data_IF_376939958018
#
_entry.id   IF_376939958018
#
_cell.length_a   1.000
_cell.length_b   1.000
_cell.length_c   1.000
_cell.angle_alpha   90.00
_cell.angle_beta   90.00
_cell.angle_gamma   90.00
#
_symmetry.space_group_name_H-M   'P 1'
#
loop_
_entity.id
_entity.type
_entity.pdbx_description
1 polymer ?
#
# COMPACT_ATOMS: atom_id res chain seq x y z
N UNK A 1 13.94 9.99 -9.44
CA UNK A 1 13.29 10.88 -9.09
C UNK A 1 13.65 11.60 -7.81
N UNK A 2 13.93 12.54 -7.35
CA UNK A 2 14.63 12.83 -6.59
C UNK A 2 13.52 13.23 -4.98
N UNK A 3 13.62 12.08 -4.11
CA UNK A 3 12.12 11.76 -3.55
C UNK A 3 11.62 10.74 -3.59
N UNK A 4 11.73 9.68 -4.60
CA UNK A 4 11.51 8.34 -4.44
C UNK A 4 11.66 7.45 -3.12
N UNK A 5 10.52 6.76 -2.54
CA UNK A 5 10.41 6.15 -1.22
C UNK A 5 10.57 4.79 -1.91
N UNK A 6 11.33 3.35 -1.35
CA UNK A 6 11.51 2.91 -1.42
C UNK A 6 11.89 1.77 -0.23
N UNK A 7 11.94 0.32 -0.06
CA UNK A 7 12.28 -0.45 0.87
C UNK A 7 12.26 -1.98 0.35
N UNK A 8 13.39 -2.45 1.39
CA UNK A 8 13.30 -3.65 1.21
C UNK A 8 11.57 -4.21 1.66
N UNK A 9 11.37 -5.63 1.34
CA UNK A 9 10.08 -5.83 2.39
C UNK A 9 9.74 -6.08 3.65
N UNK A 10 9.35 -5.53 4.72
CA UNK A 10 9.40 -5.49 6.06
C UNK A 10 8.18 -6.48 6.25
N UNK A 11 7.51 -6.91 5.08
CA UNK A 11 6.13 -8.24 5.82
C UNK A 11 6.16 -8.51 7.43
N UNK A 12 5.26 -8.64 8.44
CA UNK A 12 4.80 -9.40 9.47
C UNK A 12 5.50 -10.91 9.05
N UNK A 13 5.48 -11.97 9.69
CA UNK A 13 5.10 -12.88 10.13
C UNK A 13 4.43 -13.26 9.18
N UNK A 14 2.92 -13.05 9.78
CA UNK A 14 2.05 -13.86 9.11
C UNK A 14 1.56 -13.20 7.93
N UNK A 15 2.17 -12.30 7.38
CA UNK A 15 1.61 -11.80 6.15
C UNK A 15 3.07 -11.93 4.79
N UNK A 16 3.94 -12.73 5.36
CA UNK A 16 4.88 -12.58 4.40
C UNK A 16 5.00 -13.45 2.92
N UNK A 17 3.87 -14.38 3.12
CA UNK A 17 3.56 -15.93 1.69
C UNK A 17 2.82 -14.12 0.93
N UNK A 18 1.59 -13.37 1.77
CA UNK A 18 0.98 -12.30 1.03
C UNK A 18 1.90 -11.60 -0.21
N UNK A 19 3.38 -11.17 0.79
CA UNK A 19 4.17 -10.54 -0.82
C UNK A 19 4.18 -11.45 -1.88
N UNK A 20 3.76 -12.86 -1.98
CA UNK A 20 4.43 -13.42 -3.28
C UNK A 20 5.69 -14.00 -3.56
N UNK A 21 6.00 -13.24 -5.11
CA UNK A 21 7.65 -13.35 -4.81
C UNK A 21 8.57 -11.99 -4.80
N UNK A 22 7.98 -11.16 -4.83
CA UNK A 22 8.34 -9.37 -4.26
C UNK A 22 8.93 -9.50 -3.11
N UNK A 23 10.37 -8.77 -3.05
CA UNK A 23 11.40 -8.09 -2.39
C UNK A 23 11.43 -6.94 -1.80
N UNK A 24 11.31 -6.11 -2.62
CA UNK A 24 11.38 -4.58 -2.66
C UNK A 24 9.53 -4.14 -2.86
N UNK A 25 9.97 -2.79 -2.76
CA UNK A 25 8.87 -1.76 -3.01
C UNK A 25 9.18 -0.76 -3.44
N UNK A 26 8.52 0.51 -3.98
CA UNK A 26 9.20 1.69 -4.53
C UNK A 26 7.61 2.64 -4.43
N UNK A 27 7.59 3.96 -3.97
CA UNK A 27 6.76 4.67 -4.49
C UNK A 27 7.17 5.53 -4.92
N UNK A 28 6.52 6.18 -6.14
CA UNK A 28 6.87 7.37 -7.13
C UNK A 28 5.45 8.20 -7.08
N UNK A 29 5.70 9.66 -6.45
CA UNK A 29 5.15 10.27 -5.82
C UNK A 29 5.12 11.48 -7.30
N UNK A 30 4.34 11.43 -8.16
CA UNK A 30 4.38 13.08 -9.10
C UNK A 30 3.42 13.80 -8.82
N UNK A 31 4.19 15.13 -8.89
CA UNK A 31 2.91 16.48 -9.04
C UNK A 31 1.36 16.55 -9.88
N UNK A 32 1.72 15.75 -11.12
CA UNK A 32 0.45 15.54 -11.94
C UNK A 32 0.51 14.49 -13.01
N UNK A 33 0.07 13.81 -13.33
CA UNK A 33 -0.08 12.99 -14.39
C UNK A 33 0.75 13.68 -15.56
N UNK A 34 0.91 14.23 -16.16
CA UNK A 34 2.30 14.87 -17.35
C UNK A 34 3.36 14.42 -16.87
N UNK A 35 3.57 14.97 -15.77
CA UNK A 35 5.33 14.30 -14.93
C UNK A 35 5.07 13.00 -14.70
N UNK A 36 4.15 11.97 -14.37
CA UNK A 36 4.31 10.57 -14.16
C UNK A 36 4.56 10.14 -15.72
N UNK A 37 4.07 10.63 -16.82
CA UNK A 37 3.42 9.72 -18.16
C UNK A 37 5.53 10.18 -19.08
N UNK A 38 6.24 11.19 -18.08
CA UNK A 38 7.67 11.61 -18.83
C UNK A 38 8.57 10.55 -17.30
N UNK A 39 8.41 9.62 -16.72
CA UNK A 39 8.71 9.19 -15.69
C UNK A 39 10.10 8.45 -16.50
N UNK A 40 10.80 8.33 -16.50
CA UNK A 40 11.83 7.07 -16.41
C UNK A 40 11.08 5.93 -15.95
N UNK A 41 11.67 4.80 -16.85
CA UNK A 41 11.02 3.42 -16.08
C UNK A 41 11.59 3.05 -14.82
N UNK A 42 10.96 2.30 -13.94
CA UNK A 42 11.87 1.88 -12.34
C UNK A 42 12.47 1.98 -12.03
N UNK A 43 13.15 0.88 -12.81
CA UNK A 43 14.94 0.49 -12.79
C UNK A 43 15.74 1.58 -13.20
N UNK A 44 15.11 2.59 -14.13
CA UNK A 44 15.96 3.57 -13.51
C UNK A 44 16.77 4.84 -12.07
N UNK A 45 15.20 4.47 -11.35
CA UNK A 45 15.31 4.88 -10.48
C UNK A 45 15.85 4.27 -8.86
N UNK A 46 16.35 2.97 -9.28
CA UNK A 46 16.87 1.74 -8.45
C UNK A 46 17.74 1.00 -9.06
N UNK A 47 19.14 1.64 -9.94
CA UNK A 47 19.87 0.77 -10.69
C UNK A 47 20.38 -0.29 -10.04
N UNK A 48 20.74 -0.17 -8.66
CA UNK A 48 21.60 -1.23 -7.67
C UNK A 48 20.41 -2.82 -7.55
N UNK A 49 19.38 -2.24 -7.53
CA UNK A 49 18.42 -3.55 -7.20
C UNK A 49 18.21 -4.57 -8.57
N UNK A 50 19.09 -4.47 -9.44
CA UNK A 50 18.75 -5.22 -10.53
C UNK A 50 17.57 -5.90 -10.57
N UNK A 51 16.47 -5.42 -11.05
CA UNK A 51 15.09 -4.78 -11.33
C UNK A 51 14.75 -6.17 -12.66
N UNK A 52 14.37 -7.32 -12.13
CA UNK A 52 14.42 -8.36 -13.28
C UNK A 52 12.95 -8.74 -14.07
N UNK A 53 11.70 -8.10 -12.87
CA UNK A 53 10.29 -7.94 -13.28
C UNK A 53 10.07 -7.20 -12.14
N UNK A 54 8.82 -6.24 -12.76
CA UNK A 54 8.53 -5.35 -11.53
C UNK A 54 6.36 -5.16 -11.62
N UNK A 55 5.98 -5.42 -10.54
CA UNK A 55 4.05 -5.03 -10.88
C UNK A 55 4.13 -3.73 -10.66
N UNK A 56 4.11 -2.91 -11.81
CA UNK A 56 3.78 -1.46 -11.82
C UNK A 56 2.55 -1.04 -11.84
N UNK A 57 1.73 -0.15 -10.63
CA UNK A 57 0.42 -0.07 -10.60
C UNK A 57 0.16 1.25 -10.17
N UNK A 58 -0.07 2.28 -11.16
CA UNK A 58 -1.17 3.59 -10.90
C UNK A 58 -2.19 3.82 -10.38
N UNK A 59 -2.45 4.60 -9.53
CA UNK A 59 -3.70 5.66 -9.07
C UNK A 59 -3.53 6.60 -8.63
N UNK A 60 -4.46 7.71 -8.64
CA UNK A 60 -4.80 8.77 -7.67
C UNK A 60 -5.50 8.25 -6.59
N UNK A 61 -4.59 8.80 -5.28
CA UNK A 61 -4.90 8.85 -4.07
C UNK A 61 -6.31 9.37 -3.44
N UNK A 62 -7.18 9.00 -3.06
CA UNK A 62 -7.80 9.41 -1.66
C UNK A 62 -7.57 9.48 -0.53
N UNK A 63 -7.01 10.23 0.26
CA UNK A 63 -6.74 10.69 1.70
C UNK A 63 -7.53 10.63 2.78
N UNK A 64 -8.04 9.97 3.77
CA UNK A 64 -8.92 10.12 5.01
C UNK A 64 -8.24 10.18 5.86
N UNK A 65 -6.71 10.37 6.21
CA UNK A 65 -5.98 10.79 7.32
C UNK A 65 -4.98 10.96 6.84
N UNK A 66 -4.04 12.16 7.16
CA UNK A 66 -2.76 12.62 6.87
C UNK A 66 -2.53 13.14 8.35
N UNK A 67 -1.19 12.37 8.95
CA UNK A 67 -0.70 13.09 9.75
C UNK A 67 0.22 14.19 9.63
N UNK A 68 0.16 15.68 10.05
CA UNK A 68 1.15 16.73 9.92
C UNK A 68 2.26 16.33 9.66
N UNK A 69 3.01 15.55 10.67
CA UNK A 69 4.65 14.66 11.15
C UNK A 69 4.42 13.15 11.28
N UNK A 70 4.81 12.89 9.66
CA UNK A 70 5.50 11.83 9.92
C UNK A 70 6.95 11.61 10.45
N UNK A 71 7.57 10.39 10.94
CA UNK A 71 8.99 9.63 11.18
C UNK A 71 9.74 9.71 9.63
N UNK A 72 10.75 10.26 10.02
CA UNK A 72 11.96 9.98 9.10
C UNK A 72 12.18 8.80 8.07
N UNK A 73 11.95 7.57 8.54
CA UNK A 73 11.62 6.45 7.55
C UNK A 73 10.66 5.50 8.35
N UNK A 74 9.20 6.45 7.88
CA UNK A 74 7.91 5.14 8.48
C UNK A 74 7.70 4.11 7.95
N UNK A 75 7.30 3.32 8.27
CA UNK A 75 6.73 2.18 7.76
C UNK A 75 5.04 1.96 6.57
N UNK A 76 5.26 1.46 5.52
CA UNK A 76 3.92 1.62 4.92
C UNK A 76 3.49 0.47 4.66
N UNK A 77 2.15 -0.15 4.70
CA UNK A 77 1.16 -1.34 4.52
C UNK A 77 0.59 -0.91 3.09
N UNK A 78 0.97 -1.36 2.31
CA UNK A 78 -0.01 -1.58 0.90
C UNK A 78 -0.78 -3.06 0.65
N UNK A 79 -1.56 -2.95 0.34
CA UNK A 79 -2.01 -4.25 -0.48
C UNK A 79 -3.01 -3.68 -1.98
N UNK A 80 -2.58 -4.62 -2.51
CA UNK A 80 -3.31 -4.32 -3.76
C UNK A 80 -4.34 -5.87 -3.98
N UNK A 81 -5.61 -4.81 -4.23
CA UNK A 81 -6.77 -5.77 -3.83
C UNK A 81 -7.73 -6.28 -5.39
N UNK A 82 -7.78 -6.91 -5.93
CA UNK A 82 -8.93 -7.48 -7.02
C UNK A 82 -10.42 -7.89 -5.91
N UNK A 83 -11.64 -7.51 -6.17
CA UNK A 83 -12.80 -8.06 -5.19
C UNK A 83 -13.70 -9.26 -6.67
N UNK A 84 -14.20 -10.14 -5.93
CA UNK A 84 -14.90 -10.94 -6.42
C UNK A 84 -16.31 -10.17 -6.71
N UNK A 85 -16.97 -10.79 -8.37
CA UNK A 85 -17.87 -9.89 -8.56
C UNK A 85 -19.56 -10.34 -7.63
N UNK A 86 -20.08 -8.94 -7.68
CA UNK A 86 -20.47 -8.63 -5.89
C UNK A 86 -20.76 -7.97 -4.90
N UNK A 87 -19.35 -8.01 -4.61
CA UNK A 87 -18.55 -7.48 -3.51
C UNK A 87 -19.25 -5.71 -3.24
N UNK A 88 -19.29 -5.28 -1.89
CA UNK A 88 -19.66 -4.45 -1.63
C UNK A 88 -18.82 -3.26 -1.95
N UNK A 89 -18.15 -2.95 -2.54
CA UNK A 89 -17.22 -2.35 -2.66
C UNK A 89 -17.28 -1.33 -1.74
N UNK A 90 -17.85 -0.23 -2.08
CA UNK A 90 -17.96 0.93 -0.79
C UNK A 90 -18.34 0.74 0.32
N UNK A 91 -18.85 -0.06 0.90
CA UNK A 91 -19.05 -0.37 2.02
C UNK A 91 -17.64 -0.92 2.56
N UNK A 92 -16.70 -1.67 1.88
CA UNK A 92 -15.91 -2.57 2.40
C UNK A 92 -14.34 -0.83 2.51
N UNK A 93 -14.70 -0.49 1.47
CA UNK A 93 -13.86 1.44 1.49
C UNK A 93 -14.20 2.08 3.10
N UNK A 94 -15.37 2.26 3.12
CA UNK A 94 -15.90 3.26 4.10
C UNK A 94 -15.51 2.22 5.57
N UNK A 95 -15.66 1.10 5.25
CA UNK A 95 -15.09 0.25 6.58
C UNK A 95 -13.59 0.44 7.06
N UNK A 96 -12.70 0.45 6.30
CA UNK A 96 -11.74 0.52 6.47
C UNK A 96 -11.21 1.84 6.43
N UNK A 97 -11.41 3.55 6.07
CA UNK A 97 -11.77 4.43 6.26
C UNK A 97 -11.83 5.01 7.21
N UNK A 98 -13.06 3.86 8.55
CA UNK A 98 -13.11 4.33 9.55
C UNK A 98 -12.27 3.34 10.47
N UNK A 99 -10.89 2.44 10.31
CA UNK A 99 -10.38 2.53 11.28
C UNK A 99 -9.26 3.17 12.21
N UNK A 100 -8.91 4.53 11.09
CA UNK A 100 -8.25 5.50 11.65
C UNK A 100 -8.72 5.73 12.96
N UNK A 101 -9.35 6.11 13.08
CA UNK A 101 -10.69 6.79 14.11
C UNK A 101 -10.12 5.72 15.27
N UNK A 102 -10.45 4.51 15.28
CA UNK A 102 -10.16 3.81 16.10
C UNK A 102 -8.71 2.95 16.80
N UNK A 103 -8.13 3.18 15.91
CA UNK A 103 -6.13 2.61 15.65
C UNK A 103 -5.24 3.78 15.30
N UNK A 104 -5.21 4.29 16.75
CA UNK A 104 -4.22 5.40 16.31
C UNK A 104 -3.06 5.40 15.72
N UNK A 105 -2.27 4.18 15.83
CA UNK A 105 -1.27 3.78 15.34
C UNK A 105 -1.03 4.14 13.63
N UNK A 106 -2.36 3.74 13.36
CA UNK A 106 -2.39 5.00 11.67
C UNK A 106 -2.24 6.11 11.78
N UNK A 107 -0.53 6.42 11.02
CA UNK A 107 -0.81 7.75 10.85
C UNK A 107 -1.03 8.22 9.45
N UNK A 108 -1.66 7.72 8.53
CA UNK A 108 -1.87 8.01 7.21
C UNK A 108 -3.21 6.92 6.73
N UNK A 109 -3.71 7.29 6.05
CA UNK A 109 -4.53 6.16 5.33
C UNK A 109 -5.15 6.57 3.69
N UNK A 110 -4.39 5.82 2.58
CA UNK A 110 -5.30 6.63 1.87
C UNK A 110 -5.29 4.92 0.82
N UNK A 111 -6.31 5.54 -0.42
CA UNK A 111 -6.84 4.34 -1.04
C UNK A 111 -6.94 4.96 -2.72
N UNK A 112 -7.28 4.11 -3.73
CA UNK A 112 -7.23 4.35 -4.85
C UNK A 112 -7.93 3.23 -5.66
N UNK A 113 -8.67 3.40 -6.92
CA UNK A 113 -8.65 2.76 -7.91
C UNK A 113 -7.84 2.64 -8.90
N UNK A 114 -7.13 1.72 -9.20
CA UNK A 114 -5.90 1.76 -10.14
C UNK A 114 -6.18 1.75 -11.94
N UNK A 115 -5.46 2.43 -12.47
CA UNK A 115 -5.60 2.80 -13.64
C UNK A 115 -6.15 1.39 -14.37
N UNK A 116 -7.07 0.94 -15.42
CA UNK A 116 -7.27 -0.32 -16.03
C UNK A 116 -5.79 -0.61 -16.78
N UNK A 117 -5.68 0.52 -17.91
CA UNK A 117 -4.25 0.46 -18.43
C UNK A 117 -2.87 -0.27 -18.10
N UNK A 118 -2.58 -0.40 -16.52
CA UNK A 118 -1.93 -0.14 -15.47
C UNK A 118 -2.15 -0.98 -14.66
N UNK A 119 -3.08 -2.14 -14.08
CA UNK A 119 -3.88 -2.66 -13.12
C UNK A 119 -3.33 -3.94 -12.67
N UNK A 120 -2.71 -4.81 -13.90
CA UNK A 120 -2.42 -6.36 -13.68
C UNK A 120 -3.41 -7.40 -13.31
N UNK A 121 -4.37 -6.72 -13.15
CA UNK A 121 -5.88 -7.49 -12.69
C UNK A 121 -6.28 -7.05 -11.40
N UNK A 122 -5.20 -6.53 -10.81
CA UNK A 122 -5.90 -5.68 -9.76
C UNK A 122 -6.86 -4.57 -10.00
N UNK A 123 -7.68 -4.18 -8.84
CA UNK A 123 -8.45 -3.22 -8.74
C UNK A 123 -8.64 -1.68 -7.92
N UNK A 124 -8.12 -2.19 -7.00
CA UNK A 124 -7.62 -1.51 -5.48
C UNK A 124 -6.66 -1.30 -5.23
N UNK A 125 -5.72 0.16 -4.78
CA UNK A 125 -4.86 -0.08 -3.90
C UNK A 125 -5.10 0.77 -2.18
N UNK A 126 -4.52 0.20 -1.39
CA UNK A 126 -4.58 0.74 -0.05
C UNK A 126 -3.57 0.95 0.73
N UNK A 127 -3.56 1.65 1.38
CA UNK A 127 -1.99 2.08 1.72
C UNK A 127 -2.57 2.99 3.02
N UNK A 128 -1.91 2.03 4.30
CA UNK A 128 -1.85 2.08 5.48
C UNK A 128 -0.20 2.73 6.11
N UNK A 129 -0.04 3.77 6.56
CA UNK A 129 1.25 4.56 7.02
C UNK A 129 1.30 4.49 8.49
N UNK A 130 2.45 3.52 8.91
CA UNK A 130 2.96 3.23 10.76
C UNK A 130 4.34 4.58 10.81
N UNK A 131 4.17 4.52 11.79
CA UNK A 131 5.69 4.97 12.72
C UNK A 131 6.91 4.19 12.68
N UNK A 132 6.37 2.93 12.63
CA UNK A 132 7.58 1.33 12.54
C UNK A 132 6.63 0.03 12.66
N UNK A 133 7.55 -0.54 12.78
CA UNK A 133 6.71 -1.54 12.55
C UNK A 133 5.96 -2.86 13.84
N UNK A 134 6.59 -1.74 14.89
CA UNK A 134 5.68 -2.04 16.51
C UNK A 134 4.40 -1.54 16.32
N UNK A 135 4.50 -0.47 15.72
CA UNK A 135 3.00 0.51 15.60
C UNK A 135 2.02 -0.55 14.34
N UNK A 136 2.60 -1.03 13.13
CA UNK A 136 2.34 -2.27 12.45
C UNK A 136 1.45 -3.01 13.28
N UNK A 137 2.24 -3.62 14.11
CA UNK A 137 2.38 -5.18 14.76
C UNK A 137 1.14 -5.18 15.79
N UNK A 138 0.96 -3.65 16.41
CA UNK A 138 -0.42 -3.28 17.30
C UNK A 138 -1.79 -3.42 16.33
N UNK A 139 -1.45 -2.52 15.02
CA UNK A 139 -2.70 -2.45 14.24
C UNK A 139 -3.14 -3.83 13.52
N UNK A 140 -1.80 -4.77 13.36
CA UNK A 140 -2.11 -6.31 13.23
C UNK A 140 -3.64 -7.01 14.05
N UNK A 141 -2.66 -7.23 15.33
CA UNK A 141 -3.56 -7.55 16.91
C UNK A 141 -4.75 -7.13 17.18
N UNK A 142 -5.10 -5.88 16.62
CA UNK A 142 -6.23 -5.03 17.06
C UNK A 142 -7.51 -5.62 16.53
N UNK A 143 -8.61 -5.63 17.66
CA UNK A 143 -9.59 -6.57 17.32
C UNK A 143 -10.83 -5.82 16.38
N UNK A 144 -10.16 -4.64 15.98
CA UNK A 144 -11.07 -3.67 14.61
C UNK A 144 -10.86 -4.03 13.30
N UNK A 145 -9.31 -4.13 13.52
CA UNK A 145 -8.93 -4.28 12.20
C UNK A 145 -8.85 -5.99 12.17
N UNK A 146 -8.63 -7.21 12.87
CA UNK A 146 -9.48 -8.53 12.07
C UNK A 146 -10.75 -8.50 12.12
N UNK A 147 -11.54 -8.12 12.75
CA UNK A 147 -12.93 -8.23 12.42
C UNK A 147 -13.46 -7.56 10.99
N UNK A 148 -12.27 -6.28 10.58
CA UNK A 148 -12.54 -5.72 9.36
C UNK A 148 -12.05 -6.92 7.96
N UNK A 149 -10.53 -7.24 8.67
CA UNK A 149 -9.80 -8.54 7.88
C UNK A 149 -10.35 -9.58 7.61
N UNK A 150 -11.26 -9.82 8.41
CA UNK A 150 -11.96 -10.93 7.74
C UNK A 150 -13.53 -10.84 7.19
N UNK A 151 -13.97 -9.41 7.08
CA UNK A 151 -14.95 -9.34 6.44
C UNK A 151 -14.41 -8.94 5.28
N UNK A 152 -13.47 -8.02 5.04
CA UNK A 152 -12.84 -7.69 3.41
C UNK A 152 -12.16 -9.23 2.76
N UNK A 153 -11.38 -9.79 3.40
CA UNK A 153 -10.78 -11.04 2.63
C UNK A 153 -12.50 -12.15 1.98
N UNK A 154 -13.25 -12.08 2.63
CA UNK A 154 -14.05 -12.90 2.25
C UNK A 154 -14.73 -12.30 0.61
N UNK A 155 -14.48 -11.36 0.56
CA UNK A 155 -14.81 -10.54 -0.54
C UNK A 155 -13.34 -10.53 -1.67
N UNK A 156 -12.19 -11.12 -1.39
CA UNK A 156 -11.27 -10.48 -2.26
C UNK A 156 -10.58 -11.42 -2.89
N UNK A 157 -10.93 -11.75 -4.59
CA UNK A 157 -10.44 -12.58 -5.62
C UNK A 157 -9.08 -12.37 -5.72
N UNK A 158 -8.11 -11.45 -5.42
CA UNK A 158 -6.76 -11.67 -5.91
C UNK A 158 -6.16 -10.50 -5.03
N UNK A 159 -4.67 -10.72 -4.15
CA UNK A 159 -4.60 -10.48 -3.42
C UNK A 159 -2.87 -10.17 -3.50
N UNK A 160 -1.97 -9.00 -2.88
CA UNK A 160 -0.55 -9.32 -2.61
C UNK A 160 -0.94 -8.08 -1.67
N UNK A 161 0.01 -8.04 -0.68
CA UNK A 161 0.40 -7.33 0.66
C UNK A 161 1.92 -7.00 0.60
N UNK A 162 2.21 -5.72 0.66
CA UNK A 162 3.16 -5.32 0.75
C UNK A 162 4.35 -4.68 2.00
N UNK A 163 4.62 -4.43 2.89
CA UNK A 163 5.38 -3.71 3.99
C UNK A 163 6.74 -3.59 3.62
N UNK A 164 6.59 -1.78 3.73
CA UNK A 164 8.17 -1.61 3.38
C UNK A 164 8.74 -0.44 4.23
N UNK A 165 9.94 0.04 5.07
CA UNK A 165 10.61 1.07 5.29
C UNK A 165 10.72 2.06 4.31
N UNK A 166 10.40 3.60 4.29
CA UNK A 166 10.93 4.01 3.80
C UNK A 166 12.53 4.66 3.96
N UNK A 167 13.19 3.99 3.31
CA UNK A 167 14.62 4.31 3.02
C UNK A 167 14.61 5.43 1.90
N UNK A 168 15.10 6.84 2.79
CA UNK A 168 15.73 7.24 2.10
C UNK A 168 16.92 7.35 1.16
N UNK A 169 17.61 7.60 0.13
CA UNK A 169 18.79 7.45 -0.68
C UNK A 169 19.34 9.08 -0.67
#
# INVERSE_FOLDING_TARGET
FPGALRGACANAARETELAGPFTHAALLSFPNERARSTAEPLASYAPELQVSAALELDFTPTATLICSTLPAQPLRHIFFAKFKPGAPIEELIAGYSGLPAKIPQMRAFEYGRLHPDSSEGYEYIFMTTFDDAAGRNAYLAHPDHDAFAAKIFAFIDKLIVMDFIDDVL
#
